data_IF_126300473952
#
_entry.id   IF_126300473952
#
_cell.length_a   1.000
_cell.length_b   1.000
_cell.length_c   1.000
_cell.angle_alpha   90.00
_cell.angle_beta   90.00
_cell.angle_gamma   90.00
#
_symmetry.space_group_name_H-M   'P 1'
#
loop_
_entity.id
_entity.type
_entity.pdbx_description
1 polymer ?
#
# COMPACT_ATOMS: atom_id res chain seq x y z
N UNK A 1 9.45 -24.16 -9.28
CA UNK A 1 10.42 -23.25 -7.77
C UNK A 1 11.74 -22.49 -8.46
N UNK A 2 12.76 -22.63 -8.80
CA UNK A 2 13.85 -21.90 -8.95
C UNK A 2 13.95 -21.29 -10.18
N UNK A 3 12.92 -21.74 -11.20
CA UNK A 3 13.25 -20.84 -12.66
C UNK A 3 12.09 -20.17 -12.30
N UNK A 4 10.90 -20.16 -11.20
CA UNK A 4 10.36 -19.12 -11.38
C UNK A 4 10.65 -18.06 -10.79
N UNK A 5 11.50 -17.91 -9.57
CA UNK A 5 12.35 -17.29 -8.76
C UNK A 5 13.34 -16.13 -10.04
N UNK A 6 14.12 -16.71 -10.98
CA UNK A 6 14.93 -16.21 -11.85
C UNK A 6 14.14 -15.28 -12.66
N UNK A 7 12.93 -15.75 -13.20
CA UNK A 7 12.21 -15.16 -14.08
C UNK A 7 11.30 -14.18 -13.10
N UNK A 8 10.84 -13.72 -11.75
CA UNK A 8 10.20 -12.49 -10.99
C UNK A 8 11.06 -11.76 -10.84
N UNK A 9 12.14 -11.99 -10.03
CA UNK A 9 13.81 -11.27 -9.42
C UNK A 9 13.76 -9.99 -9.84
N UNK A 10 14.06 -10.11 -11.98
CA UNK A 10 14.21 -8.41 -12.46
C UNK A 10 13.22 -7.88 -12.35
N UNK A 11 11.88 -8.43 -12.12
CA UNK A 11 10.75 -7.27 -12.22
C UNK A 11 10.40 -6.81 -10.75
N UNK A 12 10.85 -7.55 -9.84
CA UNK A 12 10.80 -7.24 -8.68
C UNK A 12 12.50 -5.85 -7.94
N UNK A 13 13.06 -5.65 -8.62
CA UNK A 13 14.31 -4.81 -8.41
C UNK A 13 14.06 -3.48 -8.44
N UNK A 14 12.87 -2.70 -8.99
CA UNK A 14 12.83 -1.54 -9.07
C UNK A 14 12.10 -1.03 -7.91
N UNK A 15 11.04 -2.00 -6.98
CA UNK A 15 10.20 -2.43 -6.35
C UNK A 15 11.55 -2.14 -5.24
N UNK A 16 12.57 -3.31 -4.85
CA UNK A 16 13.41 -3.02 -4.23
C UNK A 16 14.35 -1.46 -3.70
N UNK A 17 14.32 -0.86 -4.56
CA UNK A 17 14.76 0.16 -4.57
C UNK A 17 14.12 1.41 -3.57
N UNK A 18 12.82 1.41 -4.24
CA UNK A 18 11.65 2.26 -3.10
C UNK A 18 11.88 1.25 -2.37
N UNK A 19 12.26 0.22 -1.88
CA UNK A 19 11.47 -0.04 0.05
C UNK A 19 13.06 -0.39 0.67
N UNK A 20 13.79 -0.25 -0.04
CA UNK A 20 15.15 0.34 0.71
C UNK A 20 15.29 1.49 0.96
N UNK A 21 14.66 2.55 0.63
CA UNK A 21 14.29 3.67 0.69
C UNK A 21 13.13 4.03 2.04
N UNK A 22 12.72 3.88 1.16
CA UNK A 22 11.45 3.78 2.69
C UNK A 22 11.21 2.82 3.98
N UNK A 23 11.43 1.79 3.61
CA UNK A 23 11.72 0.55 4.95
C UNK A 23 12.89 1.31 5.96
N UNK A 24 14.11 2.24 5.38
CA UNK A 24 15.31 2.26 5.96
C UNK A 24 14.34 3.72 6.69
N UNK A 25 14.00 4.60 6.31
CA UNK A 25 13.48 5.72 6.69
C UNK A 25 12.50 4.76 7.99
N UNK A 26 11.50 4.34 7.54
CA UNK A 26 10.60 4.01 8.66
C UNK A 26 11.23 3.36 10.13
N UNK A 27 12.22 2.37 9.38
CA UNK A 27 12.85 2.05 10.58
C UNK A 27 13.81 3.44 11.88
N UNK A 28 14.55 4.18 10.42
CA UNK A 28 14.97 5.25 11.52
C UNK A 28 14.53 6.20 12.02
N UNK A 29 12.95 6.43 11.47
CA UNK A 29 12.20 7.53 12.28
C UNK A 29 11.67 6.62 13.37
N UNK A 30 11.28 5.31 13.49
CA UNK A 30 10.60 4.75 14.52
C UNK A 30 11.55 4.83 15.69
N UNK A 31 12.86 4.24 15.40
CA UNK A 31 13.73 4.71 16.51
C UNK A 31 14.46 6.08 17.31
N UNK A 32 14.53 7.51 16.51
CA UNK A 32 14.15 8.37 16.64
C UNK A 32 13.49 9.04 17.44
N UNK A 33 12.01 8.61 16.91
CA UNK A 33 10.90 8.69 18.22
C UNK A 33 10.73 8.04 19.68
N UNK A 34 11.90 7.19 19.99
CA UNK A 34 12.10 6.49 21.30
C UNK A 34 11.53 5.13 21.24
N UNK A 35 10.92 4.83 20.04
CA UNK A 35 10.99 3.00 20.03
C UNK A 35 11.97 2.35 19.81
N UNK A 36 12.05 1.35 20.26
CA UNK A 36 13.07 0.17 20.47
C UNK A 36 13.35 -0.70 19.24
N UNK A 37 14.39 -0.33 18.74
CA UNK A 37 14.75 -1.36 17.23
C UNK A 37 14.12 -2.17 16.84
N UNK A 38 14.06 -2.92 17.39
CA UNK A 38 12.99 -4.44 17.39
C UNK A 38 11.30 -4.29 16.52
N UNK A 39 11.27 -2.99 17.43
CA UNK A 39 9.66 -2.64 17.07
C UNK A 39 9.04 -2.70 15.69
N UNK A 40 9.68 -1.42 14.71
CA UNK A 40 9.62 -1.52 13.52
C UNK A 40 9.88 -2.48 12.58
N UNK A 41 10.81 -3.91 13.24
CA UNK A 41 11.18 -4.63 12.15
C UNK A 41 9.56 -6.13 12.69
N UNK A 42 9.39 -5.90 13.42
CA UNK A 42 8.29 -6.64 13.71
C UNK A 42 7.07 -6.50 13.10
N UNK A 43 6.74 -4.50 13.27
CA UNK A 43 5.73 -4.30 12.23
C UNK A 43 6.01 -4.64 10.90
N UNK A 44 7.03 -4.29 10.30
CA UNK A 44 7.15 -4.97 8.55
C UNK A 44 7.41 -6.44 8.76
N UNK A 45 7.76 -7.09 9.84
CA UNK A 45 6.90 -8.68 9.52
C UNK A 45 6.08 -9.30 9.55
N UNK A 46 5.11 -8.59 10.71
CA UNK A 46 3.52 -9.27 10.75
C UNK A 46 2.58 -8.09 10.57
N UNK A 47 2.76 -6.65 10.03
CA UNK A 47 1.82 -5.96 9.21
C UNK A 47 1.85 -5.71 8.04
N UNK A 48 3.35 -5.86 7.48
CA UNK A 48 3.68 -5.52 6.32
C UNK A 48 2.37 -4.51 5.70
N UNK A 49 2.36 -3.43 5.67
CA UNK A 49 2.14 -2.59 5.39
C UNK A 49 2.27 -1.02 4.81
N UNK A 50 3.26 -0.84 4.69
CA UNK A 50 4.00 -0.17 4.41
C UNK A 50 3.52 1.77 4.81
N UNK A 51 2.69 1.80 4.54
CA UNK A 51 1.85 3.19 4.99
C UNK A 51 1.51 3.11 5.88
N UNK A 52 0.74 2.32 6.54
CA UNK A 52 0.19 1.99 7.70
C UNK A 52 1.26 2.09 9.31
N UNK A 53 2.21 1.45 8.54
CA UNK A 53 3.25 0.92 9.56
C UNK A 53 3.70 2.77 10.06
N UNK A 54 3.76 3.38 9.14
CA UNK A 54 3.67 4.90 9.67
C UNK A 54 3.55 5.48 10.20
N UNK A 55 1.79 5.49 9.70
CA UNK A 55 0.79 5.89 10.63
C UNK A 55 0.43 5.36 11.99
N UNK A 56 0.82 3.93 12.15
CA UNK A 56 0.73 3.44 13.47
C UNK A 56 2.20 3.99 14.47
N UNK A 57 3.29 4.55 14.07
CA UNK A 57 3.96 4.99 14.32
C UNK A 57 3.09 6.36 15.35
N UNK A 58 2.73 7.02 14.70
CA UNK A 58 1.91 8.51 14.87
C UNK A 58 0.99 7.99 15.97
N UNK A 59 -0.10 6.41 15.86
CA UNK A 59 -1.02 6.23 17.01
C UNK A 59 -0.17 5.90 18.33
N UNK A 60 1.17 4.95 18.31
CA UNK A 60 1.63 5.27 19.26
C UNK A 60 1.97 6.00 20.11
N UNK A 61 2.08 6.89 19.26
CA UNK A 61 2.62 8.24 20.32
C UNK A 61 1.56 8.89 20.81
N UNK A 62 0.61 9.02 20.41
CA UNK A 62 -0.94 9.63 20.37
C UNK A 62 -1.67 8.92 21.82
N UNK A 63 -2.74 9.20 22.72
CA UNK A 63 -3.55 8.72 23.27
C UNK A 63 -4.15 7.76 22.79
N UNK A 64 -4.07 6.41 23.03
CA UNK A 64 -4.72 5.54 22.51
C UNK A 64 -6.25 5.60 22.00
N UNK A 65 -6.66 5.63 21.47
CA UNK A 65 -8.54 5.28 21.11
C UNK A 65 -9.05 4.18 19.85
N UNK A 66 -9.37 2.97 20.43
CA UNK A 66 -9.34 1.88 19.04
C UNK A 66 -10.10 2.24 18.30
N UNK A 67 -10.80 3.27 18.35
CA UNK A 67 -12.30 3.39 17.37
C UNK A 67 -11.27 4.35 16.13
N UNK A 68 -10.45 5.31 16.43
CA UNK A 68 -9.78 5.99 15.50
C UNK A 68 -9.08 5.09 15.19
N UNK A 69 -7.99 4.50 15.98
CA UNK A 69 -7.38 3.17 15.46
C UNK A 69 -8.02 2.68 13.58
N UNK A 70 -9.08 1.58 14.12
CA UNK A 70 -9.49 1.24 13.78
C UNK A 70 -10.15 1.65 12.13
N UNK A 71 -10.94 3.13 12.46
CA UNK A 71 -11.42 4.25 11.16
C UNK A 71 -9.92 4.47 10.33
N UNK A 72 -8.78 4.98 11.16
CA UNK A 72 -7.67 5.05 10.15
C UNK A 72 -6.72 3.44 9.56
N UNK A 73 -7.16 2.80 10.33
CA UNK A 73 -6.52 1.65 9.31
C UNK A 73 -7.30 0.84 8.19
N UNK A 74 -8.95 0.91 8.29
CA UNK A 74 -9.97 0.97 7.55
C UNK A 74 -9.74 1.92 6.12
N UNK A 75 -9.48 2.89 6.22
CA UNK A 75 -9.11 4.34 5.41
C UNK A 75 -7.61 3.79 4.74
N UNK A 76 -7.09 3.65 5.61
CA UNK A 76 -5.69 3.40 4.76
C UNK A 76 -5.36 2.12 3.38
N UNK A 77 -6.13 1.39 4.19
CA UNK A 77 -5.69 -0.09 3.87
C UNK A 77 -7.48 -0.36 3.08
N UNK A 78 -8.42 0.70 2.47
CA UNK A 78 -9.45 0.44 1.73
C UNK A 78 -8.95 -0.21 0.60
N UNK A 79 -8.09 0.13 -0.08
CA UNK A 79 -7.51 -0.28 -1.75
C UNK A 79 -7.00 -1.43 -1.53
N UNK A 80 -6.99 -2.71 -0.46
CA UNK A 80 -6.45 -3.68 -0.35
C UNK A 80 -7.59 -4.18 -0.86
N UNK A 81 -8.79 -4.06 -0.22
CA UNK A 81 -10.39 -4.97 -1.10
C UNK A 81 -10.50 -4.83 -2.06
N UNK A 82 -9.87 -3.78 -2.74
CA UNK A 82 -10.18 -3.83 -4.51
C UNK A 82 -9.00 -5.03 -5.48
N UNK A 83 -7.75 -4.56 -4.38
CA UNK A 83 -7.00 -5.88 -4.99
C UNK A 83 -7.25 -6.97 -4.29
N UNK A 84 -7.75 -7.85 -3.72
CA UNK A 84 -8.10 -8.66 -3.31
C UNK A 84 -9.39 -9.05 -3.96
N UNK A 85 -10.41 -8.71 -4.31
CA UNK A 85 -11.11 -8.57 -5.78
C UNK A 85 -10.88 -9.02 -6.53
N UNK A 86 -9.84 -8.24 -7.18
CA UNK A 86 -8.80 -7.87 -8.90
C UNK A 86 -8.29 -9.58 -8.45
N UNK A 87 -7.37 -9.85 -7.66
CA UNK A 87 -6.94 -11.31 -7.57
C UNK A 87 -7.59 -12.47 -7.43
N UNK A 88 -8.77 -12.31 -7.13
CA UNK A 88 -9.49 -13.56 -6.69
C UNK A 88 -9.30 -14.75 -7.74
N UNK A 89 -9.63 -14.87 -8.33
CA UNK A 89 -9.29 -15.89 -9.43
C UNK A 89 -8.14 -16.41 -9.91
N UNK A 90 -7.04 -15.20 -9.78
CA UNK A 90 -5.91 -15.81 -10.02
C UNK A 90 -4.84 -16.36 -8.63
N UNK A 91 -5.25 -16.43 -7.46
CA UNK A 91 -5.12 -16.92 -6.15
C UNK A 91 -5.63 -17.71 -5.68
N UNK A 92 -7.38 -18.34 -6.88
CA UNK A 92 -8.01 -19.19 -6.13
C UNK A 92 -7.19 -20.69 -6.56
N UNK A 93 -7.36 -21.79 -5.91
CA UNK A 93 -6.86 -23.11 -5.48
C UNK A 93 -5.24 -23.03 -5.98
N UNK A 94 -4.49 -22.02 -5.03
CA UNK A 94 -2.71 -22.37 -4.78
C UNK A 94 -2.80 -23.00 -3.33
N UNK A 95 -3.81 -23.38 -3.00
CA UNK A 95 -3.47 -24.18 -1.70
C UNK A 95 -2.77 -23.69 -0.93
N UNK A 96 -1.90 -23.91 0.34
CA UNK A 96 -1.06 -23.12 1.29
C UNK A 96 -0.35 -22.12 0.67
N UNK A 97 0.14 -21.72 -0.24
CA UNK A 97 0.56 -20.07 -0.51
C UNK A 97 -0.71 -19.25 -0.69
N UNK A 98 -1.91 -19.38 -0.54
CA UNK A 98 -2.87 -18.52 -0.81
C UNK A 98 -3.12 -17.39 0.33
N UNK A 99 -3.23 -18.26 1.47
CA UNK A 99 -3.40 -17.38 2.67
C UNK A 99 -1.96 -16.01 2.77
N UNK A 100 -1.17 -17.02 3.04
CA UNK A 100 0.56 -15.55 2.54
C UNK A 100 0.62 -14.69 1.27
N UNK A 101 -0.23 -14.82 0.31
CA UNK A 101 0.12 -14.05 -0.90
C UNK A 101 -1.28 -12.75 -0.69
N UNK A 102 -2.60 -13.29 0.33
CA UNK A 102 -3.65 -12.66 1.04
C UNK A 102 -3.01 -11.51 1.67
N UNK A 103 -2.32 -11.95 2.72
CA UNK A 103 -1.36 -11.28 3.61
C UNK A 103 -0.76 -10.53 3.21
N UNK A 104 0.40 -10.78 2.47
CA UNK A 104 1.57 -9.94 1.95
C UNK A 104 1.22 -9.31 0.25
N UNK A 105 -0.63 -9.17 0.12
CA UNK A 105 -1.04 -8.20 -0.77
C UNK A 105 -0.61 -7.09 -0.26
N UNK A 106 0.25 -6.44 -0.87
CA UNK A 106 0.44 -4.71 -0.91
C UNK A 106 0.43 -4.24 -2.46
N UNK A 107 0.65 -3.21 -2.57
CA UNK A 107 0.75 -2.19 -3.90
C UNK A 107 1.56 -2.90 -4.47
N UNK A 108 2.74 -2.92 -4.31
CA UNK A 108 3.61 -2.91 -5.40
C UNK A 108 3.76 -5.02 -5.39
N UNK A 109 3.33 -5.57 -4.58
CA UNK A 109 3.06 -7.45 -5.27
C UNK A 109 1.95 -7.30 -5.86
N UNK A 110 1.08 -6.51 -5.61
CA UNK A 110 -0.38 -6.24 -6.56
C UNK A 110 0.04 -6.25 -8.22
N UNK A 111 0.77 -4.68 -8.10
CA UNK A 111 1.06 -4.29 -9.57
C UNK A 111 1.94 -5.11 -10.17
N UNK A 112 2.83 -5.97 -9.86
CA UNK A 112 3.32 -7.05 -10.44
C UNK A 112 2.50 -8.05 -10.74
N UNK A 113 1.95 -8.47 -9.91
CA UNK A 113 0.95 -9.97 -9.73
C UNK A 113 -0.17 -9.85 -10.93
N UNK A 114 -0.60 -8.41 -10.88
CA UNK A 114 -2.32 -8.51 -11.68
C UNK A 114 -1.60 -8.66 -13.05
N UNK A 115 -0.50 -7.81 -13.80
CA UNK A 115 0.49 -7.90 -15.12
C UNK A 115 1.18 -8.86 -15.11
N UNK A 116 1.44 -10.46 -14.36
CA UNK A 116 2.56 -11.04 -14.63
C UNK A 116 1.76 -11.69 -15.63
N UNK A 117 2.75 -11.83 -16.92
CA UNK A 117 2.78 -12.75 -18.01
C UNK A 117 3.86 -13.99 -17.68
N UNK A 118 3.22 -14.92 -17.78
CA UNK A 118 4.06 -16.34 -17.53
C UNK A 118 4.24 -17.39 -18.67
N UNK A 119 5.62 -17.88 -19.03
CA UNK A 119 5.39 -18.66 -19.90
C UNK A 119 4.33 -20.13 -19.12
N UNK A 120 3.75 -21.07 -20.08
CA UNK A 120 3.08 -22.33 -19.99
C UNK A 120 3.59 -23.04 -19.18
N UNK A 121 5.17 -23.02 -19.05
CA UNK A 121 5.77 -24.38 -18.28
C UNK A 121 6.15 -24.04 -16.80
N UNK A 122 5.73 -22.38 -16.31
CA UNK A 122 6.14 -22.25 -15.39
C UNK A 122 4.78 -22.11 -13.76
N UNK A 123 5.14 -22.65 -12.77
CA UNK A 123 3.87 -22.62 -12.20
C UNK A 123 3.50 -21.08 -11.37
N UNK A 124 2.54 -20.63 -11.27
CA UNK A 124 1.95 -19.46 -11.30
C UNK A 124 1.72 -19.15 -9.71
N UNK A 125 1.78 -20.06 -8.67
CA UNK A 125 1.42 -20.08 -7.52
C UNK A 125 2.91 -19.67 -7.12
N UNK A 126 3.76 -20.68 -7.24
CA UNK A 126 5.25 -20.13 -7.20
C UNK A 126 5.85 -18.81 -8.07
N UNK A 127 5.57 -18.43 -8.71
CA UNK A 127 5.88 -16.71 -9.02
C UNK A 127 5.10 -16.02 -8.25
N UNK A 128 4.04 -15.95 -8.25
CA UNK A 128 3.23 -15.48 -7.23
C UNK A 128 3.97 -15.33 -5.54
N UNK A 129 4.46 -16.40 -5.32
CA UNK A 129 4.77 -16.68 -4.18
C UNK A 129 5.99 -16.26 -3.84
N UNK A 130 6.90 -15.67 -4.58
CA UNK A 130 8.74 -15.71 -4.48
C UNK A 130 8.13 -13.86 -4.82
N UNK A 131 7.09 -13.30 -5.58
CA UNK A 131 7.05 -11.67 -5.73
C UNK A 131 6.73 -11.20 -4.54
N UNK A 132 5.87 -11.85 -3.61
CA UNK A 132 5.68 -11.57 -2.69
C UNK A 132 6.72 -11.78 -1.44
N UNK A 133 7.16 -13.05 -1.12
CA UNK A 133 8.16 -13.07 -0.30
C UNK A 133 9.41 -12.32 -0.31
N UNK A 134 9.58 -12.20 -2.04
CA UNK A 134 10.71 -11.07 -2.18
C UNK A 134 10.91 -9.21 -1.59
N UNK A 135 9.36 -9.07 -2.21
CA UNK A 135 9.08 -7.51 -1.34
C UNK A 135 9.28 -7.74 -0.15
N UNK A 136 8.55 -8.54 0.84
CA UNK A 136 8.22 -8.57 2.30
C UNK A 136 9.72 -8.72 2.59
N UNK A 137 10.81 -9.19 1.95
CA UNK A 137 12.19 -9.60 2.09
C UNK A 137 13.01 -8.27 2.59
N UNK A 138 12.65 -7.48 1.20
CA UNK A 138 13.17 -6.16 1.24
C UNK A 138 12.49 -4.60 1.97
N UNK A 139 11.76 -5.05 2.70
CA UNK A 139 10.80 -4.36 3.37
C UNK A 139 11.35 -4.57 4.74
N UNK A 140 11.30 -5.60 4.92
CA UNK A 140 12.10 -5.82 6.55
C UNK A 140 13.26 -6.16 6.35
N UNK A 141 14.55 -5.86 5.74
CA UNK A 141 15.97 -6.18 5.85
C UNK A 141 15.83 -4.19 5.41
N UNK A 142 15.52 -3.47 4.75
CA UNK A 142 15.21 -2.61 5.14
C UNK A 142 15.54 -1.76 6.36
N UNK A 143 14.23 -1.59 6.80
CA UNK A 143 13.40 -1.24 8.05
C UNK A 143 14.65 -2.10 9.15
N UNK A 144 15.32 -2.78 8.98
CA UNK A 144 16.17 -3.64 9.95
C UNK A 144 17.40 -2.58 9.92
N UNK A 145 17.99 -2.47 8.73
CA UNK A 145 18.87 -1.93 8.30
C UNK A 145 18.62 -0.27 9.25
N UNK A 146 17.52 0.44 8.76
CA UNK A 146 17.57 1.91 9.22
C UNK A 146 16.98 1.53 10.91
N UNK A 147 16.58 0.91 11.50
CA UNK A 147 16.02 0.44 12.99
C UNK A 147 17.41 1.01 13.77
N UNK A 148 18.48 -0.68 13.04
CA UNK A 148 19.83 -0.69 13.74
C UNK A 148 21.24 -0.07 13.65
N UNK A 149 21.19 0.36 12.34
CA UNK A 149 22.13 1.31 11.84
C UNK A 149 21.90 2.64 11.40
N UNK A 150 20.67 3.28 11.55
CA UNK A 150 20.53 4.20 10.88
C UNK A 150 20.67 5.63 11.98
N UNK A 151 20.52 4.92 13.36
CA UNK A 151 20.95 5.45 14.87
C UNK A 151 22.44 6.30 14.70
N UNK A 152 23.19 5.32 14.04
CA UNK A 152 24.83 5.44 13.99
C UNK A 152 25.24 6.80 13.04
N UNK A 153 24.50 7.11 11.88
CA UNK A 153 24.94 7.82 10.76
C UNK A 153 24.52 8.99 11.11
N UNK A 154 25.19 10.01 10.81
CA UNK A 154 25.41 10.92 11.30
C UNK A 154 24.19 12.01 10.06
N UNK A 155 23.20 11.20 9.95
CA UNK A 155 22.13 11.44 9.05
C UNK A 155 20.75 12.72 10.12
N UNK A 156 20.83 13.93 9.49
CA UNK A 156 19.41 15.03 10.17
C UNK A 156 18.20 13.98 9.73
N UNK A 157 17.75 13.82 10.55
CA UNK A 157 16.27 12.82 10.59
C UNK A 157 15.31 14.16 10.82
N UNK A 158 15.35 15.69 10.29
CA UNK A 158 14.60 16.27 10.22
C UNK A 158 14.10 16.24 8.83
N UNK A 159 12.81 16.31 9.16
CA UNK A 159 12.11 15.88 7.71
C UNK A 159 11.68 14.67 7.42
N UNK A 160 12.05 13.38 7.65
CA UNK A 160 11.63 12.13 7.76
C UNK A 160 9.93 12.11 8.33
N UNK A 161 9.43 13.31 8.60
CA UNK A 161 8.34 12.74 9.35
C UNK A 161 7.88 13.38 8.13
N UNK A 162 7.64 13.77 7.02
CA UNK A 162 7.26 14.27 5.55
C UNK A 162 7.60 13.08 4.62
N UNK A 163 7.92 12.38 5.12
CA UNK A 163 8.31 10.82 3.77
C UNK A 163 7.19 10.12 3.64
N UNK A 164 6.31 10.14 5.03
CA UNK A 164 4.61 9.44 4.84
C UNK A 164 4.28 10.13 3.62
N UNK A 165 4.28 11.65 3.94
CA UNK A 165 3.24 12.82 3.24
C UNK A 165 3.66 12.70 1.90
N UNK A 166 5.16 12.82 1.71
CA UNK A 166 5.77 12.01 -0.15
C UNK A 166 5.27 10.78 -0.35
N UNK A 167 5.26 9.88 0.41
CA UNK A 167 4.68 8.91 -0.65
C UNK A 167 3.58 8.66 -0.74
N UNK A 168 2.29 9.49 -0.13
CA UNK A 168 1.10 9.60 -0.18
C UNK A 168 0.84 10.57 -1.43
N UNK A 169 1.91 11.69 -1.84
CA UNK A 169 1.81 12.24 -3.03
C UNK A 169 2.52 11.67 -4.19
N UNK A 170 3.23 10.88 -4.29
CA UNK A 170 3.83 9.95 -5.19
C UNK A 170 2.87 8.84 -5.77
N UNK A 171 2.31 8.18 -5.11
CA UNK A 171 1.03 7.44 -5.02
C UNK A 171 -0.23 8.25 -6.04
N UNK A 172 -0.32 9.53 -5.32
CA UNK A 172 -1.35 10.54 -5.98
C UNK A 172 -1.07 10.57 -7.53
N UNK A 173 0.30 11.02 -7.91
CA UNK A 173 1.21 11.16 -9.04
C UNK A 173 1.46 9.72 -9.65
N UNK A 174 1.59 8.18 -9.35
CA UNK A 174 1.74 7.13 -9.99
C UNK A 174 0.56 7.15 -10.78
N UNK A 175 -0.78 7.21 -9.87
CA UNK A 175 -2.42 6.95 -10.59
C UNK A 175 -2.98 7.85 -11.12
N UNK A 176 -2.38 8.93 -11.18
CA UNK A 176 -2.99 10.08 -12.42
C UNK A 176 -2.10 9.53 -13.68
N UNK A 177 -0.55 9.35 -13.84
CA UNK A 177 -0.06 9.07 -14.64
C UNK A 177 -0.93 7.62 -14.86
N UNK A 178 -1.07 6.61 -14.63
CA UNK A 178 -1.43 5.02 -14.87
C UNK A 178 -2.98 5.02 -15.72
N UNK A 179 -3.85 6.14 -14.79
CA UNK A 179 -5.52 5.68 -15.72
C UNK A 179 -5.69 7.36 -16.40
N UNK A 180 -5.85 7.17 -18.21
CA UNK A 180 -6.43 7.87 -18.62
C UNK A 180 -7.57 8.26 -18.28
N UNK A 181 -8.52 7.94 -17.08
CA UNK A 181 -9.27 8.85 -17.01
C UNK A 181 -9.54 9.59 -15.10
N UNK A 182 -9.13 10.63 -15.30
CA UNK A 182 -8.72 11.23 -13.88
C UNK A 182 -9.65 11.65 -13.07
N UNK A 183 -10.80 11.38 -13.82
CA UNK A 183 -11.97 11.55 -12.85
C UNK A 183 -12.35 11.44 -11.30
N UNK A 184 -11.93 10.29 -11.27
CA UNK A 184 -11.46 9.34 -9.58
C UNK A 184 -11.13 10.10 -8.65
N UNK A 185 -9.99 10.86 -9.28
CA UNK A 185 -8.90 11.42 -8.40
C UNK A 185 -9.17 12.63 -8.04
N UNK A 186 -9.60 13.82 -9.00
CA UNK A 186 -10.64 14.90 -8.96
C UNK A 186 -12.14 14.95 -7.66
N UNK A 187 -12.75 13.36 -8.05
CA UNK A 187 -13.98 13.69 -7.09
C UNK A 187 -13.26 13.37 -5.66
N UNK A 188 -12.01 12.22 -5.49
CA UNK A 188 -11.63 12.12 -4.13
C UNK A 188 -10.69 13.48 -3.77
N UNK A 189 -10.21 13.91 -4.31
CA UNK A 189 -9.59 15.50 -3.66
C UNK A 189 -11.08 16.70 -3.72
N UNK A 190 -11.47 16.49 -4.50
CA UNK A 190 -13.17 17.87 -4.16
C UNK A 190 -13.58 17.42 -3.20
N UNK A 191 -13.86 15.93 -2.36
CA UNK A 191 -14.91 15.89 -1.36
C UNK A 191 -14.02 15.55 -0.19
N UNK A 192 -12.65 15.73 -0.74
CA UNK A 192 -11.95 15.68 1.22
C UNK A 192 -11.54 17.13 1.24
N UNK A 193 -11.61 18.16 0.17
CA UNK A 193 -11.14 19.61 0.64
C UNK A 193 -12.31 20.44 0.65
N UNK A 194 -13.92 19.87 0.37
CA UNK A 194 -15.36 20.03 0.89
C UNK A 194 -15.46 19.52 2.56
N UNK A 195 -15.19 18.28 2.37
CA UNK A 195 -15.00 18.09 4.04
C UNK A 195 -14.49 18.70 5.15
N UNK A 196 -13.09 19.18 4.34
CA UNK A 196 -12.32 19.88 5.08
C UNK A 196 -12.43 21.12 5.62
N UNK A 197 -13.05 21.21 4.98
CA UNK A 197 -13.90 23.19 5.11
C UNK A 197 -15.11 23.10 5.60
N UNK A 198 -15.75 22.20 5.68
CA UNK A 198 -16.89 21.64 6.30
C UNK A 198 -16.81 21.12 7.58
N UNK A 199 -16.20 20.81 8.09
CA UNK A 199 -15.63 19.43 9.23
C UNK A 199 -14.65 20.22 10.11
N UNK A 200 -13.76 21.13 9.37
CA UNK A 200 -12.76 21.09 10.46
C UNK A 200 -11.38 19.83 9.76
N UNK A 201 -10.12 20.07 10.28
CA UNK A 201 -8.74 19.17 10.10
C UNK A 201 -9.08 17.79 11.32
N UNK A 202 -9.83 18.21 12.20
CA UNK A 202 -10.07 16.72 13.38
C UNK A 202 -11.21 16.06 12.49
N UNK A 203 -12.16 16.12 12.03
CA UNK A 203 -13.63 15.63 11.95
C UNK A 203 -13.19 15.17 10.24
N UNK A 204 -12.99 15.71 9.50
CA UNK A 204 -13.03 15.89 7.95
C UNK A 204 -13.26 14.02 7.26
N UNK A 205 -12.26 13.50 7.50
CA UNK A 205 -11.96 12.29 7.36
C UNK A 205 -12.76 11.46 7.62
N UNK A 206 -13.80 11.22 8.05
CA UNK A 206 -15.18 10.18 8.04
C UNK A 206 -15.95 10.62 7.19
N UNK A 207 -16.32 11.85 7.30
CA UNK A 207 -17.67 12.32 5.92
C UNK A 207 -17.01 12.72 4.50
N UNK A 208 -15.32 12.75 4.36
CA UNK A 208 -14.68 12.46 3.17
C UNK A 208 -14.95 11.63 2.53
N UNK A 209 -14.46 10.00 3.31
CA UNK A 209 -14.94 8.69 3.11
C UNK A 209 -16.74 8.58 2.55
N UNK A 210 -17.22 8.84 3.58
CA UNK A 210 -18.75 8.80 2.74
C UNK A 210 -19.08 9.06 1.89
N UNK A 211 -18.77 10.62 1.59
CA UNK A 211 -18.97 11.00 0.40
C UNK A 211 -18.64 10.73 -0.95
N UNK A 212 -17.23 10.05 -0.93
CA UNK A 212 -16.45 9.51 -1.66
C UNK A 212 -17.46 8.24 -1.73
N UNK A 213 -17.52 7.38 -1.26
CA UNK A 213 -18.23 5.97 -1.09
C UNK A 213 -19.64 5.92 -1.96
N UNK A 214 -20.39 7.13 -1.56
CA UNK A 214 -21.72 7.78 -2.62
C UNK A 214 -21.60 7.97 -3.66
N UNK A 215 -20.26 8.80 -3.86
CA UNK A 215 -20.42 9.25 -5.38
C UNK A 215 -19.16 8.07 -6.51
N UNK A 216 -18.56 7.72 -5.47
CA UNK A 216 -18.57 6.30 -6.63
C UNK A 216 -19.86 5.15 -6.40
N UNK A 217 -20.21 5.14 -5.79
CA UNK A 217 -21.80 3.55 -5.71
C UNK A 217 -22.48 4.62 -6.85
N UNK A 218 -22.62 5.62 -6.90
CA UNK A 218 -23.50 6.47 -7.68
C UNK A 218 -22.58 6.56 -8.82
N UNK A 219 -21.46 7.02 -9.58
CA UNK A 219 -21.31 6.24 -10.61
C UNK A 219 -21.19 4.82 -11.41
N UNK A 220 -20.93 3.91 -10.64
CA UNK A 220 -20.76 2.42 -10.83
C UNK A 220 -22.12 2.38 -10.95
N UNK A 221 -22.91 2.59 -10.41
CA UNK A 221 -24.64 2.34 -11.10
C UNK A 221 -24.86 2.72 -12.17
N UNK A 222 -24.36 4.08 -12.21
CA UNK A 222 -24.82 4.73 -13.70
C UNK A 222 -24.08 4.20 -14.98
N UNK A 223 -22.94 3.47 -14.71
CA UNK A 223 -22.18 3.06 -15.68
C UNK A 223 -22.44 1.82 -16.33
N UNK A 224 -23.70 0.54 -14.89
CA UNK A 224 -24.18 -0.27 -15.16
C UNK A 224 -25.30 -0.27 -15.96
N UNK A 225 -26.43 1.32 -15.76
CA UNK A 225 -27.17 1.34 -16.71
C UNK A 225 -26.81 1.91 -18.39
N UNK A 226 -25.89 1.98 -18.44
CA UNK A 226 -25.86 2.41 -20.00
C UNK A 226 -24.26 1.29 -20.45
N UNK A 227 -25.09 -0.13 -20.60
CA UNK A 227 -23.97 -1.16 -21.26
C UNK A 227 -23.52 -1.21 -22.51
N UNK A 228 -24.19 -0.31 -23.42
CA UNK A 228 -23.74 -0.62 -24.98
C UNK A 228 -23.78 1.09 -25.92
N UNK A 229 -22.72 1.58 -25.67
CA UNK A 229 -22.67 2.46 -26.62
C UNK A 229 -21.39 2.55 -27.06
N UNK A 230 -20.07 2.24 -26.40
CA UNK A 230 -18.73 2.11 -27.00
C UNK A 230 -18.41 0.73 -27.70
N UNK A 231 -19.24 0.21 -28.43
CA UNK A 231 -18.67 -1.15 -29.30
C UNK A 231 -18.99 -0.39 -30.72
N UNK A 232 -19.74 1.22 -30.90
CA UNK A 232 -20.03 1.18 -32.30
C UNK A 232 -18.82 2.15 -33.03
N UNK A 233 -17.87 2.44 -32.38
CA UNK A 233 -17.29 3.63 -33.28
C UNK A 233 -15.55 3.35 -33.19
#
# INVERSE_FOLDING_TARGET
>A
MKRALFHVFPKTIPIMTGFLFLGFSLGMLAVSKGFPPYLPVLMALFIFAGSMEFVTLQLLLATFNPLQALLLTLMVNARHLFYGLAMLDKYHHLGWQQPYLIFGMCDESFSINVTLDLPQDLDRGWAYFHVTWLNQFYWVCATAIGAFIGPYLPINVKGMDFVLNALFIVLLIEQWRSHRQNSAAFIGLGASVLCLILFGPENFMIPAMILMLVLFGYRYWQQKQQPDQEVSA
#
